data_IF_996621328433
#
_entry.id   IF_996621328433
#
_cell.length_a   1.000
_cell.length_b   1.000
_cell.length_c   1.000
_cell.angle_alpha   90.00
_cell.angle_beta   90.00
_cell.angle_gamma   90.00
#
_symmetry.space_group_name_H-M   'P 1'
#
loop_
_entity.id
_entity.type
_entity.pdbx_description
1 polymer ?
#
# COMPACT_ATOMS: atom_id res chain seq x y z
N UNK A 1 2.74 16.05 2.65
CA UNK A 1 2.33 17.25 3.14
C UNK A 1 1.87 18.53 1.89
N UNK A 2 1.89 19.13 2.04
CA UNK A 2 2.02 20.58 0.94
C UNK A 2 2.37 22.08 1.97
N UNK A 3 2.45 21.88 3.19
CA UNK A 3 2.72 22.82 4.02
C UNK A 3 3.90 22.36 4.85
N UNK A 4 4.84 23.28 4.97
CA UNK A 4 6.01 23.29 5.73
C UNK A 4 5.67 24.00 7.23
N UNK A 5 4.83 24.98 7.44
CA UNK A 5 4.41 25.15 8.84
C UNK A 5 3.83 24.07 9.73
N UNK A 6 4.11 24.44 11.40
CA UNK A 6 3.37 23.22 12.42
C UNK A 6 2.20 23.58 12.56
N UNK A 7 1.24 24.79 12.16
CA UNK A 7 -0.07 25.07 12.63
C UNK A 7 -0.94 24.57 11.43
N UNK A 8 -2.24 24.05 11.53
CA UNK A 8 -3.54 23.31 10.60
C UNK A 8 -2.89 22.45 10.06
N UNK A 9 -4.07 21.87 8.77
CA UNK A 9 -3.67 20.73 8.19
C UNK A 9 -2.57 21.07 7.30
N UNK A 10 -1.54 19.60 7.51
CA UNK A 10 -0.77 19.52 6.65
C UNK A 10 -0.86 18.30 5.50
N UNK A 11 -2.00 17.39 5.63
CA UNK A 11 -2.16 16.72 4.37
C UNK A 11 -3.25 17.13 3.30
N UNK A 12 -3.01 16.25 2.02
CA UNK A 12 -4.02 16.99 1.40
C UNK A 12 -4.47 15.27 0.89
N UNK A 13 -6.12 14.74 1.03
CA UNK A 13 -6.10 13.37 0.18
C UNK A 13 -5.81 13.68 -1.41
N UNK A 14 -5.49 12.63 -2.18
CA UNK A 14 -4.83 12.96 -3.51
C UNK A 14 -5.63 11.94 -4.35
N UNK A 15 -6.74 12.34 -5.19
CA UNK A 15 -7.47 11.83 -5.88
C UNK A 15 -6.97 11.75 -7.64
N UNK A 16 -6.91 10.50 -7.68
CA UNK A 16 -6.10 9.86 -9.58
C UNK A 16 -7.39 8.72 -10.27
N UNK A 17 -7.38 9.21 -11.68
CA UNK A 17 -8.15 8.27 -12.56
C UNK A 17 -7.14 6.96 -12.95
N UNK A 18 -7.50 6.02 -12.77
CA UNK A 18 -6.57 4.72 -13.24
C UNK A 18 -7.50 4.30 -14.53
N UNK A 19 -8.25 4.95 -14.75
CA UNK A 19 -9.00 4.25 -15.92
C UNK A 19 -7.92 4.23 -17.14
N UNK A 20 -7.35 5.18 -17.85
CA UNK A 20 -6.22 5.04 -18.55
C UNK A 20 -5.57 3.78 -18.47
N UNK A 21 -4.86 3.64 -17.15
CA UNK A 21 -3.86 2.48 -16.71
C UNK A 21 -4.78 0.65 -16.86
N UNK A 22 -6.00 0.79 -16.43
CA UNK A 22 -6.67 -0.14 -17.04
C UNK A 22 -7.07 -0.60 -18.35
N UNK A 23 -6.86 0.25 -19.06
CA UNK A 23 -7.46 0.09 -20.50
C UNK A 23 -6.53 0.42 -21.50
N UNK A 24 -4.89 0.48 -20.68
CA UNK A 24 -3.61 0.61 -21.71
C UNK A 24 -3.88 1.53 -22.20
N UNK A 25 -4.67 2.83 -22.36
CA UNK A 25 -4.48 3.84 -23.04
C UNK A 25 -3.22 5.20 -22.82
N UNK A 26 -3.32 5.07 -21.51
CA UNK A 26 -2.15 6.02 -21.21
C UNK A 26 -1.76 5.92 -19.91
N UNK A 27 -1.08 6.97 -18.85
CA UNK A 27 -0.86 6.65 -17.70
C UNK A 27 -1.48 7.03 -16.52
N UNK A 28 -2.10 7.06 -15.18
CA UNK A 28 -3.04 7.57 -14.54
C UNK A 28 -2.93 8.94 -14.70
N UNK A 29 -3.99 9.61 -13.95
CA UNK A 29 -3.80 11.11 -13.98
C UNK A 29 -4.38 11.91 -12.60
N UNK A 30 -4.04 13.07 -12.56
CA UNK A 30 -4.67 13.47 -11.08
C UNK A 30 -5.91 13.73 -11.32
N UNK A 31 -6.80 13.72 -11.14
CA UNK A 31 -8.24 14.33 -10.72
C UNK A 31 -8.48 15.12 -10.05
N UNK A 32 -7.98 15.31 -8.53
CA UNK A 32 -8.27 16.25 -7.36
C UNK A 32 -7.43 16.39 -6.48
N UNK A 33 -7.36 17.20 -5.26
CA UNK A 33 -6.52 17.04 -4.13
C UNK A 33 -7.57 18.12 -3.60
N UNK A 34 -7.84 17.37 -2.47
CA UNK A 34 -8.98 18.11 -1.12
C UNK A 34 -7.99 17.80 0.45
N UNK A 35 -7.82 19.12 1.55
CA UNK A 35 -7.81 19.66 2.46
C UNK A 35 -7.89 18.44 3.09
N UNK A 36 -7.16 17.59 3.87
CA UNK A 36 -6.91 16.96 4.96
C UNK A 36 -7.08 15.55 4.18
N UNK A 37 -6.52 14.98 5.23
CA UNK A 37 -6.58 13.01 5.16
C UNK A 37 -7.87 12.43 6.26
N UNK A 38 -9.09 12.29 6.26
CA UNK A 38 -9.75 11.65 6.91
C UNK A 38 -10.94 11.25 5.61
N UNK A 39 -12.15 10.11 6.34
CA UNK A 39 -13.02 9.68 5.71
C UNK A 39 -13.49 11.00 4.97
N UNK A 40 -14.21 12.10 6.25
CA UNK A 40 -14.92 13.07 5.31
C UNK A 40 -14.85 14.01 4.30
N UNK A 41 -13.11 13.90 4.31
CA UNK A 41 -12.96 15.06 3.04
C UNK A 41 -13.72 13.91 1.73
N UNK A 42 -13.12 12.54 2.23
CA UNK A 42 -12.77 12.00 0.45
C UNK A 42 -14.86 12.00 0.61
N UNK A 43 -15.05 11.34 1.56
CA UNK A 43 -16.70 11.65 1.08
C UNK A 43 -17.31 12.87 1.08
N UNK A 44 -17.21 13.76 1.04
CA UNK A 44 -17.37 15.17 0.94
C UNK A 44 -17.23 15.03 -0.69
N UNK A 45 -15.80 14.87 -1.22
CA UNK A 45 -15.58 15.40 -2.55
C UNK A 45 -15.91 13.84 -3.39
N UNK A 46 -16.65 12.67 -2.66
CA UNK A 46 -17.14 12.28 -3.49
C UNK A 46 -18.81 12.75 -3.81
N UNK A 47 -19.33 13.41 -2.67
CA UNK A 47 -21.23 13.51 -2.56
C UNK A 47 -21.19 14.76 -3.88
N UNK A 48 -19.98 15.84 -3.80
CA UNK A 48 -20.04 16.75 -4.58
C UNK A 48 -19.95 16.42 -6.38
N UNK A 49 -20.01 14.82 -6.60
CA UNK A 49 -19.56 14.59 -7.79
C UNK A 49 -21.59 14.08 -8.31
N UNK A 50 -21.71 14.86 -9.88
CA UNK A 50 -23.14 14.38 -10.38
C UNK A 50 -23.05 12.72 -9.90
N UNK A 51 -24.30 12.17 -9.86
CA UNK A 51 -24.74 11.11 -9.07
C UNK A 51 -24.50 9.99 -10.53
N UNK A 52 -24.15 10.59 -11.94
CA UNK A 52 -24.33 9.76 -13.05
C UNK A 52 -22.33 9.56 -12.96
N UNK A 53 -21.63 10.80 -12.31
CA UNK A 53 -20.58 9.87 -12.60
C UNK A 53 -19.66 9.33 -11.78
N UNK A 54 -20.68 9.33 -10.14
CA UNK A 54 -20.68 8.35 -9.26
C UNK A 54 -20.92 6.83 -9.49
N UNK A 55 -22.26 7.02 -10.26
CA UNK A 55 -22.81 5.50 -11.02
C UNK A 55 -21.29 4.84 -11.60
N UNK A 56 -20.97 5.55 -12.52
CA UNK A 56 -19.72 5.02 -13.33
C UNK A 56 -18.81 4.82 -12.60
N UNK A 57 -18.24 4.53 -11.38
CA UNK A 57 -17.14 4.23 -10.79
C UNK A 57 -16.87 2.53 -10.63
N UNK A 58 -16.38 2.30 -11.72
CA UNK A 58 -16.07 0.59 -11.21
C UNK A 58 -15.62 -0.13 -9.76
N UNK A 59 -14.25 0.82 -9.84
CA UNK A 59 -13.36 0.82 -8.85
C UNK A 59 -12.74 1.69 -8.05
N UNK A 60 -12.70 1.78 -6.58
CA UNK A 60 -11.62 2.17 -5.95
C UNK A 60 -10.57 1.31 -5.08
N UNK A 61 -9.16 1.79 -5.57
CA UNK A 61 -7.98 1.39 -5.42
C UNK A 61 -7.34 2.54 -4.00
N UNK A 62 -7.24 1.79 -3.30
CA UNK A 62 -6.95 2.70 -1.69
C UNK A 62 -5.75 1.64 -0.83
N UNK A 63 -5.64 2.68 0.02
CA UNK A 63 -4.36 2.14 0.95
C UNK A 63 -5.04 1.72 2.10
N UNK A 64 -4.91 0.75 3.08
CA UNK A 64 -5.01 0.28 4.40
C UNK A 64 -6.07 0.78 4.99
N UNK A 65 -6.25 2.73 4.84
CA UNK A 65 -6.84 3.22 5.74
C UNK A 65 -8.30 3.21 5.56
N UNK A 66 -9.25 2.73 6.83
CA UNK A 66 -10.30 2.53 6.72
C UNK A 66 -11.51 3.63 6.55
N UNK A 67 -11.35 4.74 6.45
CA UNK A 67 -12.37 5.71 6.37
C UNK A 67 -12.38 5.80 4.84
N UNK A 68 -11.50 5.80 4.32
CA UNK A 68 -11.93 5.74 2.88
C UNK A 68 -12.23 4.55 2.04
N UNK A 69 -12.34 3.48 3.07
CA UNK A 69 -13.28 2.17 2.31
C UNK A 69 -14.60 2.66 3.29
N UNK A 70 -14.78 3.21 4.01
CA UNK A 70 -16.23 3.31 4.33
C UNK A 70 -17.07 4.74 3.38
N UNK A 71 -16.47 5.75 3.07
CA UNK A 71 -16.62 6.62 2.20
C UNK A 71 -16.94 6.31 0.91
N UNK A 72 -16.17 5.41 0.59
CA UNK A 72 -16.08 4.60 -0.74
C UNK A 72 -17.92 3.95 -0.54
N UNK A 73 -17.70 2.98 -0.11
CA UNK A 73 -18.81 2.23 0.47
C UNK A 73 -20.26 2.89 0.53
N UNK A 74 -20.38 4.36 1.22
CA UNK A 74 -21.10 5.46 1.46
C UNK A 74 -21.99 6.46 0.03
N UNK A 75 -20.58 6.38 -0.66
CA UNK A 75 -21.10 7.67 -1.76
C UNK A 75 -21.08 6.71 -3.35
N UNK A 76 -19.88 5.96 -3.29
CA UNK A 76 -20.02 4.86 -4.92
C UNK A 76 -20.51 3.36 -4.57
N UNK A 77 -21.65 3.28 -3.62
CA UNK A 77 -21.70 1.51 -2.95
C UNK A 77 -21.42 0.37 -4.25
N UNK A 78 -21.90 0.56 -5.67
CA UNK A 78 -21.69 -0.60 -6.45
C UNK A 78 -20.20 -0.62 -7.09
N UNK A 79 -18.87 0.19 -6.45
CA UNK A 79 -17.96 0.39 -7.09
C UNK A 79 -16.97 -0.56 -6.05
N UNK A 80 -16.48 -1.90 -6.79
CA UNK A 80 -15.82 -2.71 -6.01
C UNK A 80 -14.00 -1.94 -5.37
N UNK A 81 -14.27 -2.18 -3.91
CA UNK A 81 -13.27 -1.47 -3.55
C UNK A 81 -11.82 -2.61 -3.40
N UNK A 82 -11.03 -2.37 -3.78
CA UNK A 82 -9.41 -2.85 -4.09
C UNK A 82 -8.10 -2.36 -2.76
N UNK A 83 -7.68 -3.29 -2.24
CA UNK A 83 -6.69 -2.63 -1.33
C UNK A 83 -5.39 -3.06 -2.18
N UNK A 84 -4.70 -1.93 -2.22
CA UNK A 84 -3.45 -1.87 -2.64
C UNK A 84 -2.25 -3.36 -2.49
N UNK A 85 -1.93 -3.72 -2.95
CA UNK A 85 -0.68 -5.12 -2.81
C UNK A 85 0.14 -4.71 -2.12
N UNK A 86 1.05 -3.56 -2.37
CA UNK A 86 2.27 -3.00 -1.69
C UNK A 86 1.60 -2.65 0.19
N UNK A 87 0.39 -1.90 0.35
CA UNK A 87 -0.05 -2.18 1.24
C UNK A 87 -0.41 -3.28 2.46
N UNK A 88 -0.91 -4.43 1.35
CA UNK A 88 -1.09 -5.55 2.21
C UNK A 88 0.07 -6.31 2.76
N UNK A 89 1.02 -6.34 1.41
CA UNK A 89 2.73 -7.23 2.05
C UNK A 89 3.00 -6.10 2.98
N UNK A 90 3.51 -5.06 2.66
CA UNK A 90 3.44 -3.99 4.26
C UNK A 90 2.83 -4.95 5.47
N UNK A 91 1.93 -5.05 5.52
CA UNK A 91 1.02 -5.63 6.89
C UNK A 91 1.97 -6.88 7.12
N UNK A 92 2.37 -7.59 6.56
CA UNK A 92 2.90 -8.82 6.50
C UNK A 92 4.45 -8.07 6.85
N UNK A 93 5.06 -7.42 6.81
CA UNK A 93 6.45 -6.60 6.45
C UNK A 93 6.44 -6.18 7.90
N UNK A 94 5.69 -5.73 8.47
CA UNK A 94 5.45 -5.23 9.52
C UNK A 94 5.00 -6.03 11.12
N UNK A 95 4.75 -6.98 10.48
CA UNK A 95 4.63 -7.88 11.30
C UNK A 95 5.48 -8.88 11.80
N UNK A 96 6.29 -9.29 10.91
CA UNK A 96 7.78 -10.10 10.91
C UNK A 96 8.81 -8.60 11.56
N UNK A 97 8.52 -7.38 11.61
CA UNK A 97 9.10 -6.66 12.28
C UNK A 97 8.94 -6.91 13.78
N UNK A 98 7.70 -6.47 13.98
CA UNK A 98 7.39 -6.64 15.77
C UNK A 98 7.72 -7.98 16.15
N UNK A 99 7.60 -9.09 15.23
CA UNK A 99 7.96 -10.27 15.77
C UNK A 99 9.56 -10.11 16.20
N UNK A 100 10.65 -9.65 15.17
CA UNK A 100 11.78 -9.52 15.36
C UNK A 100 12.33 -8.68 16.26
N UNK A 101 11.67 -8.45 16.72
CA UNK A 101 12.10 -6.64 17.46
C UNK A 101 11.68 -7.42 18.87
N UNK A 102 10.65 -8.01 19.19
CA UNK A 102 10.03 -8.52 20.65
C UNK A 102 11.00 -10.15 20.86
N UNK A 103 11.46 -10.89 19.91
CA UNK A 103 12.32 -12.00 20.56
C UNK A 103 13.57 -11.27 20.23
N UNK A 104 14.31 -10.35 20.01
CA UNK A 104 15.51 -9.73 20.12
C UNK A 104 15.06 -8.88 21.94
N UNK A 105 14.06 -8.68 21.55
CA UNK A 105 13.99 -8.17 23.58
C UNK A 105 13.88 -9.40 24.42
N UNK A 106 13.84 -10.27 24.07
CA UNK A 106 13.20 -11.59 24.76
C UNK A 106 14.84 -12.39 25.04
N UNK A 107 15.60 -12.35 23.95
CA UNK A 107 17.10 -12.84 23.94
C UNK A 107 17.76 -11.92 25.00
N UNK A 108 17.83 -10.64 24.45
CA UNK A 108 18.73 -9.96 24.44
C UNK A 108 18.34 -8.55 25.57
N UNK A 109 17.52 -8.50 26.72
CA UNK A 109 17.07 -7.67 26.89
C UNK A 109 16.70 -6.22 26.69
N UNK A 110 16.78 -5.90 24.80
CA UNK A 110 17.09 -5.05 24.28
C UNK A 110 16.31 -4.96 22.34
N UNK A 111 16.17 -4.10 22.05
CA UNK A 111 14.97 -3.99 21.09
C UNK A 111 16.14 -4.21 19.54
N UNK A 112 17.60 -5.06 19.78
CA UNK A 112 18.57 -4.70 18.83
C UNK A 112 19.56 -4.18 18.83
N UNK A 113 20.72 -4.39 18.78
CA UNK A 113 22.52 -3.60 18.60
C UNK A 113 22.88 -4.24 17.83
N UNK A 114 24.02 -3.30 16.77
CA UNK A 114 24.31 -3.49 15.74
C UNK A 114 25.15 -5.19 15.47
N UNK A 115 25.77 -5.87 16.54
CA UNK A 115 25.81 -6.95 16.54
C UNK A 115 25.04 -8.08 16.67
N UNK A 116 23.75 -8.17 17.14
CA UNK A 116 22.83 -8.98 16.96
C UNK A 116 22.21 -9.67 16.09
N UNK A 117 22.68 -11.06 15.89
CA UNK A 117 22.19 -11.70 14.53
C UNK A 117 20.82 -11.35 13.65
N UNK A 118 20.12 -10.85 14.30
CA UNK A 118 18.05 -10.76 14.24
C UNK A 118 18.38 -9.22 13.27
N UNK A 119 19.23 -8.14 14.05
CA UNK A 119 18.73 -6.52 13.93
C UNK A 119 20.09 -6.51 12.35
N UNK A 120 21.09 -7.61 12.00
CA UNK A 120 21.92 -7.64 11.12
C UNK A 120 21.06 -7.92 9.64
N UNK A 121 19.92 -8.89 9.99
CA UNK A 121 19.47 -9.26 8.58
C UNK A 121 18.34 -8.79 9.02
N UNK A 122 17.45 -7.84 9.64
CA UNK A 122 16.28 -6.51 8.96
C UNK A 122 16.03 -6.83 7.86
N UNK A 123 17.03 -5.99 6.89
CA UNK A 123 16.85 -5.45 5.71
C UNK A 123 16.35 -6.76 4.55
N UNK A 124 17.71 -8.33 5.19
CA UNK A 124 17.23 -9.29 4.20
C UNK A 124 15.82 -9.78 4.41
N UNK A 125 15.47 -9.87 5.94
CA UNK A 125 14.03 -10.72 6.09
C UNK A 125 13.26 -9.94 5.45
N UNK A 126 13.75 -8.71 4.68
CA UNK A 126 12.31 -7.84 4.04
C UNK A 126 12.45 -8.16 2.31
N UNK A 127 13.23 -8.70 1.63
CA UNK A 127 14.11 -8.64 0.52
C UNK A 127 13.01 -10.45 0.08
N UNK A 128 12.32 -10.48 -0.57
CA UNK A 128 11.61 -11.28 -1.32
C UNK A 128 12.50 -12.72 -1.54
N UNK A 129 12.34 -14.15 -0.98
CA UNK A 129 13.01 -14.93 -1.31
C UNK A 129 13.73 -15.21 -2.97
N UNK A 130 12.84 -15.23 -4.01
CA UNK A 130 13.25 -15.06 -4.89
C UNK A 130 14.39 -14.12 -5.44
N UNK A 131 15.03 -12.98 -4.66
CA UNK A 131 15.73 -11.87 -4.99
C UNK A 131 16.58 -11.82 -3.96
N UNK A 132 16.94 -13.22 -3.23
CA UNK A 132 17.91 -13.35 -2.06
C UNK A 132 19.16 -14.09 -3.40
N UNK A 133 20.54 -13.35 -3.07
CA UNK A 133 22.00 -14.36 -3.06
C UNK A 133 21.89 -15.34 -2.52
N UNK A 134 22.75 -16.40 -3.50
CA UNK A 134 23.23 -17.74 -2.67
C UNK A 134 23.62 -17.53 -1.03
N UNK A 135 24.31 -16.29 -1.00
CA UNK A 135 25.17 -15.98 0.07
C UNK A 135 24.45 -15.21 1.34
N UNK A 136 23.35 -14.68 0.60
CA UNK A 136 21.94 -14.40 1.29
C UNK A 136 21.67 -15.48 2.00
N UNK A 137 21.20 -15.99 1.45
CA UNK A 137 20.33 -17.81 1.45
C UNK A 137 20.63 -18.68 2.92
N UNK A 138 22.36 -19.04 2.46
CA UNK A 138 23.43 -19.48 3.65
C UNK A 138 22.98 -18.67 4.64
N UNK A 139 23.50 -17.35 4.82
CA UNK A 139 22.76 -16.37 6.33
C UNK A 139 21.88 -16.58 6.85
N UNK A 140 20.44 -16.89 5.92
CA UNK A 140 19.32 -17.00 6.33
C UNK A 140 19.25 -17.90 7.28
N UNK A 141 19.52 -19.73 6.52
CA UNK A 141 19.42 -20.99 7.08
C UNK A 141 20.28 -20.93 8.61
N UNK A 142 21.51 -20.22 8.15
CA UNK A 142 22.37 -20.24 9.62
C UNK A 142 21.64 -19.53 11.14
N UNK A 143 20.82 -18.30 10.15
CA UNK A 143 20.13 -17.49 11.62
C UNK A 143 18.99 -17.99 11.69
N UNK A 144 17.92 -19.08 11.30
CA UNK A 144 16.77 -20.11 11.56
C UNK A 144 17.47 -21.21 12.12
N UNK A 145 18.83 -21.56 11.96
CA UNK A 145 19.31 -22.72 12.76
C UNK A 145 19.31 -22.67 14.42
N UNK A 146 19.02 -21.68 14.68
CA UNK A 146 19.02 -20.98 16.25
C UNK A 146 17.22 -21.00 16.72
N UNK A 147 17.16 -22.19 17.68
CA UNK A 147 15.49 -22.43 17.91
C UNK A 147 14.74 -21.33 18.46
N UNK A 148 15.80 -20.55 18.89
CA UNK A 148 15.26 -19.04 19.64
C UNK A 148 15.01 -18.26 18.27
N UNK A 149 14.64 -18.25 17.13
CA UNK A 149 14.31 -17.51 16.33
C UNK A 149 13.38 -18.16 15.67
N UNK A 150 12.93 -19.44 16.26
CA UNK A 150 11.78 -20.12 15.14
C UNK A 150 10.26 -18.90 14.75
N UNK A 151 9.93 -18.31 15.63
CA UNK A 151 8.83 -17.28 15.95
C UNK A 151 9.07 -16.60 14.54
N UNK A 152 10.41 -15.49 14.43
CA UNK A 152 10.85 -14.83 13.39
C UNK A 152 10.51 -15.96 11.97
N UNK A 153 11.15 -16.93 11.96
CA UNK A 153 11.44 -17.80 11.02
C UNK A 153 9.77 -18.04 10.12
N UNK A 154 9.02 -19.06 11.04
CA UNK A 154 7.40 -18.65 10.59
C UNK A 154 6.58 -17.49 10.14
N UNK A 155 6.69 -16.37 11.02
CA UNK A 155 6.82 -15.31 10.55
C UNK A 155 6.99 -14.74 8.86
N UNK A 156 8.39 -14.89 8.94
CA UNK A 156 9.20 -14.46 7.35
C UNK A 156 7.87 -15.49 6.73
N UNK A 157 8.05 -17.03 6.79
CA UNK A 157 7.56 -17.69 5.92
C UNK A 157 6.14 -17.41 5.47
N UNK A 158 5.07 -16.77 6.42
CA UNK A 158 4.28 -16.19 6.31
C UNK A 158 4.41 -14.74 4.68
N UNK A 159 4.97 -14.24 5.64
CA UNK A 159 5.73 -12.63 4.51
C UNK A 159 5.90 -12.98 3.46
N UNK A 160 7.07 -14.24 3.12
CA UNK A 160 6.94 -14.63 1.46
C UNK A 160 5.84 -15.48 0.89
N UNK A 161 5.17 -15.98 1.43
CA UNK A 161 3.85 -16.66 0.82
C UNK A 161 2.95 -15.33 0.65
N UNK A 162 2.75 -13.99 0.92
CA UNK A 162 2.65 -12.94 0.74
C UNK A 162 2.78 -12.26 -0.67
N UNK A 163 4.58 -12.48 -0.37
CA UNK A 163 5.29 -11.51 -1.72
C UNK A 163 4.63 -12.51 -2.90
N UNK A 164 4.85 -13.91 -3.06
CA UNK A 164 4.63 -15.41 -3.83
C UNK A 164 3.46 -14.98 -4.77
N UNK A 165 2.06 -15.10 -3.36
CA UNK A 165 0.95 -14.46 -4.32
C UNK A 165 0.76 -13.26 -4.95
N UNK A 166 1.45 -12.30 -5.20
CA UNK A 166 1.28 -10.87 -5.49
C UNK A 166 2.41 -11.11 -6.70
N UNK A 167 3.54 -11.81 -7.02
CA UNK A 167 4.22 -11.89 -8.00
C UNK A 167 4.46 -13.13 -9.20
N UNK A 168 2.81 -14.04 -8.35
CA UNK A 168 2.68 -14.86 -9.26
C UNK A 168 1.37 -14.77 -10.62
N UNK A 169 2.43 -14.93 -11.56
CA UNK A 169 1.65 -14.22 -13.08
C UNK A 169 0.54 -14.87 -13.77
N UNK A 170 0.45 -15.83 -13.06
CA UNK A 170 -1.51 -16.35 -13.08
C UNK A 170 -2.28 -15.80 -12.07
N UNK A 171 -2.90 -14.70 -12.39
CA UNK A 171 -3.56 -13.89 -11.44
C UNK A 171 -4.54 -14.99 -10.55
N UNK A 172 -5.27 -15.74 -11.04
CA UNK A 172 -6.38 -16.57 -10.45
C UNK A 172 -5.45 -17.54 -9.56
N UNK A 173 -4.34 -18.08 -9.89
CA UNK A 173 -3.10 -19.13 -9.10
C UNK A 173 -2.50 -18.13 -7.78
N UNK A 174 -2.34 -16.89 -8.18
CA UNK A 174 -2.17 -15.82 -7.17
C UNK A 174 -3.05 -15.42 -5.91
N UNK A 175 -4.94 -15.82 -6.81
CA UNK A 175 -5.61 -15.39 -6.01
C UNK A 175 -5.88 -16.62 -4.61
N UNK A 176 -5.87 -18.23 -5.62
CA UNK A 176 -5.76 -18.81 -4.90
C UNK A 176 -4.88 -18.97 -4.02
N UNK A 177 -3.94 -18.92 -3.97
CA UNK A 177 -2.28 -18.76 -2.95
C UNK A 177 -2.26 -17.62 -2.02
N UNK A 178 -2.95 -16.85 -2.05
CA UNK A 178 -3.62 -15.54 -1.01
C UNK A 178 -4.78 -16.12 -0.34
N UNK A 179 -5.72 -16.70 -0.62
CA UNK A 179 -6.87 -17.41 -0.05
C UNK A 179 -6.34 -18.23 0.69
N UNK A 180 -5.74 -19.17 0.44
CA UNK A 180 -5.32 -19.99 1.19
C UNK A 180 -4.03 -19.46 2.66
N UNK A 181 -3.50 -18.38 2.16
CA UNK A 181 -2.79 -17.98 3.04
C UNK A 181 -3.78 -17.06 3.81
N UNK A 182 -4.44 -16.36 3.40
CA UNK A 182 -5.53 -15.91 4.96
C UNK A 182 -6.58 -16.91 5.49
N UNK A 183 -6.85 -17.85 4.79
CA UNK A 183 -7.38 -19.09 5.52
C UNK A 183 -6.27 -19.31 6.31
N UNK A 184 -5.34 -20.01 6.63
CA UNK A 184 -4.15 -20.62 7.16
C UNK A 184 -3.68 -19.25 8.67
N UNK A 185 -3.43 -17.83 8.36
CA UNK A 185 -3.44 -17.51 9.23
C UNK A 185 -5.21 -16.93 10.12
N UNK A 186 -6.11 -17.00 9.62
CA UNK A 186 -7.25 -16.49 10.03
C UNK A 186 -7.99 -17.48 11.49
N UNK A 187 -7.17 -18.82 11.77
CA UNK A 187 -7.71 -19.55 12.71
C UNK A 187 -5.89 -20.53 13.34
N UNK A 188 -6.05 -21.33 14.40
CA UNK A 188 -5.18 -22.36 14.70
C UNK A 188 -3.96 -21.41 14.58
N UNK A 189 -3.42 -20.32 14.97
CA UNK A 189 -1.96 -19.61 14.92
C UNK A 189 -1.53 -19.93 16.42
N UNK A 190 -0.52 -20.57 16.54
CA UNK A 190 0.15 -20.39 18.02
C UNK A 190 0.28 -19.33 18.72
N UNK A 191 0.32 -19.38 19.86
CA UNK A 191 0.21 -18.33 20.51
C UNK A 191 0.94 -17.72 20.92
N UNK A 192 2.09 -18.51 20.61
CA UNK A 192 3.84 -17.75 20.60
C UNK A 192 3.31 -16.53 19.38
N UNK A 193 2.99 -16.50 18.13
CA UNK A 193 2.71 -15.91 16.94
C UNK A 193 1.55 -14.98 16.96
N UNK A 194 1.91 -14.22 18.51
CA UNK A 194 0.96 -13.14 18.43
C UNK A 194 1.02 -12.02 17.09
N UNK A 195 2.02 -11.57 16.49
CA UNK A 195 1.67 -10.79 15.52
C UNK A 195 0.98 -11.46 14.51
N UNK A 196 1.58 -12.57 14.05
CA UNK A 196 0.65 -13.37 13.17
C UNK A 196 -0.79 -13.14 12.91
N UNK A 197 -1.32 -14.11 14.27
CA UNK A 197 -2.88 -13.93 14.63
C UNK A 197 -3.65 -12.02 14.48
N UNK A 198 -2.67 -11.20 15.12
CA UNK A 198 -2.96 -10.02 14.15
C UNK A 198 -3.41 -9.48 12.95
N UNK A 199 -2.71 -10.24 11.85
CA UNK A 199 -1.87 -10.09 10.94
C UNK A 199 -3.98 -10.66 10.18
N UNK A 200 -3.59 -11.81 10.82
CA UNK A 200 -4.44 -13.06 10.06
C UNK A 200 -6.02 -12.20 10.63
N UNK A 201 -6.24 -11.67 11.38
CA UNK A 201 -7.19 -11.07 11.46
C UNK A 201 -8.17 -9.82 10.54
N UNK A 202 -7.00 -8.76 10.81
CA UNK A 202 -6.85 -7.65 9.44
C UNK A 202 -7.03 -8.43 8.45
N UNK A 203 -6.41 -9.28 7.70
CA UNK A 203 -6.45 -10.26 6.60
C UNK A 203 -7.68 -10.24 6.07
N UNK A 204 -8.43 -11.18 7.36
CA UNK A 204 -9.77 -11.53 7.25
C UNK A 204 -10.82 -10.80 7.08
N UNK A 205 -10.85 -9.48 7.80
CA UNK A 205 -12.03 -8.94 7.79
C UNK A 205 -11.30 -8.22 6.55
N UNK A 206 -10.61 -8.22 5.69
CA UNK A 206 -10.27 -7.50 4.20
C UNK A 206 -10.13 -8.24 3.49
N UNK A 207 -10.38 -9.10 3.35
CA UNK A 207 -10.30 -10.90 2.76
C UNK A 207 -10.79 -10.41 0.87
N UNK A 208 -12.02 -9.87 1.09
CA UNK A 208 -12.79 -9.11 -0.58
C UNK A 208 -11.93 -8.38 -0.96
N UNK A 209 -11.41 -7.65 -0.42
CA UNK A 209 -10.90 -6.34 -0.76
C UNK A 209 -9.40 -6.56 -1.40
N UNK A 210 -8.97 -7.21 -0.69
CA UNK A 210 -7.74 -7.99 -1.02
C UNK A 210 -7.72 -8.96 -2.34
N UNK A 211 -8.67 -10.07 -1.79
CA UNK A 211 -8.66 -10.74 -3.37
C UNK A 211 -9.19 -9.87 -4.64
N UNK A 212 -10.10 -9.12 -4.46
CA UNK A 212 -10.50 -8.08 -5.51
C UNK A 212 -9.12 -7.43 -6.40
N UNK A 213 -8.00 -6.78 -5.86
CA UNK A 213 -7.10 -7.14 -6.70
C UNK A 213 -6.63 -7.84 -8.16
N UNK A 214 -7.01 -9.37 -7.68
CA UNK A 214 -6.44 -10.21 -8.67
C UNK A 214 -7.48 -10.49 -9.87
N UNK A 215 -8.73 -10.04 -10.03
CA UNK A 215 -9.85 -10.04 -10.11
C UNK A 215 -10.22 -8.63 -11.25
N UNK A 216 -9.33 -7.67 -10.55
CA UNK A 216 -9.19 -6.32 -11.06
C UNK A 216 -8.22 -5.87 -11.84
N UNK A 217 -7.34 -6.41 -12.98
CA UNK A 217 -5.69 -5.80 -13.23
C UNK A 217 -5.81 -4.28 -13.63
N UNK A 218 -4.79 -3.51 -13.35
CA UNK A 218 -4.48 -2.09 -13.18
C UNK A 218 -4.78 -1.40 -12.10
N UNK A 219 -5.17 -2.06 -11.08
CA UNK A 219 -5.59 -1.71 -9.50
C UNK A 219 -4.65 -1.37 -8.77
N UNK A 220 -2.95 -1.22 -8.87
CA UNK A 220 -2.44 -0.91 -7.87
C UNK A 220 -2.29 0.34 -7.36
N UNK A 221 -1.60 0.55 -6.33
CA UNK A 221 -1.17 1.91 -6.00
C UNK A 221 -0.42 2.67 -6.54
N UNK A 222 0.20 2.18 -7.18
CA UNK A 222 1.78 2.67 -7.81
C UNK A 222 2.17 3.60 -8.87
N UNK A 223 0.33 3.82 -9.76
CA UNK A 223 0.62 4.88 -9.95
C UNK A 223 0.15 5.67 -9.28
N UNK A 224 -0.46 6.18 -8.15
CA UNK A 224 -0.20 7.07 -6.79
C UNK A 224 0.69 7.56 -6.33
N UNK A 225 1.74 6.37 -5.91
CA UNK A 225 3.09 7.06 -5.69
C UNK A 225 4.12 7.63 -6.42
N UNK A 226 3.96 6.96 -7.83
CA UNK A 226 4.65 8.15 -8.83
C UNK A 226 4.14 9.68 -9.22
N UNK A 227 2.81 9.74 -8.66
CA UNK A 227 1.93 11.36 -8.60
C UNK A 227 2.64 11.49 -7.76
N UNK A 228 2.38 10.71 -6.58
CA UNK A 228 2.99 11.55 -5.35
C UNK A 228 4.10 12.16 -5.33
N UNK A 229 5.30 11.55 -6.24
CA UNK A 229 6.56 11.56 -5.87
C UNK A 229 6.67 13.00 -6.84
N UNK A 230 6.07 13.00 -8.18
CA UNK A 230 5.60 14.31 -8.67
C UNK A 230 5.52 15.82 -8.02
N UNK A 231 4.62 15.50 -7.50
CA UNK A 231 4.27 16.51 -5.93
C UNK A 231 5.19 16.48 -4.95
N UNK A 232 5.49 15.74 -4.53
CA UNK A 232 6.67 16.14 -3.86
C UNK A 232 7.81 16.92 -4.29
N UNK A 233 7.80 16.58 -5.80
CA UNK A 233 9.16 17.36 -6.14
C UNK A 233 8.68 18.83 -6.65
N UNK A 234 7.20 18.70 -7.39
CA UNK A 234 6.96 20.12 -7.14
C UNK A 234 7.50 21.46 -5.94
N UNK A 235 6.65 20.45 -4.69
CA UNK A 235 6.08 20.98 -3.58
C UNK A 235 7.92 21.50 -3.78
N UNK A 236 8.67 20.49 -3.35
CA UNK A 236 10.14 20.94 -3.10
C UNK A 236 10.86 22.20 -3.70
N UNK A 237 10.81 22.03 -5.02
CA UNK A 237 11.27 23.33 -5.99
C UNK A 237 10.29 24.52 -5.96
N UNK A 238 9.33 24.37 -5.32
CA UNK A 238 8.71 25.69 -4.89
C UNK A 238 8.96 26.29 -3.17
N UNK A 239 9.97 25.38 -2.49
CA UNK A 239 10.47 25.82 -1.46
C UNK A 239 9.11 25.46 -0.74
N UNK A 240 8.13 24.79 -0.80
CA UNK A 240 6.31 24.55 -0.53
C UNK A 240 5.67 25.57 -0.73
N UNK A 241 4.34 25.38 -0.98
CA UNK A 241 3.05 26.27 -0.99
C UNK A 241 2.35 27.61 0.16
N UNK A 242 2.56 28.25 0.29
CA UNK A 242 1.83 29.22 1.17
C UNK A 242 0.09 28.99 1.08
N UNK A 243 -0.48 28.88 0.00
CA UNK A 243 -1.92 28.95 -0.45
C UNK A 243 -2.22 27.38 -1.11
N UNK A 244 -3.23 26.65 -0.44
CA UNK A 244 -3.79 25.56 -1.03
C UNK A 244 -4.08 25.13 -2.61
N UNK A 245 -4.92 26.27 -2.57
CA UNK A 245 -5.12 26.46 -4.25
C UNK A 245 -4.23 26.43 -5.35
N UNK A 246 -3.45 27.20 -4.97
CA UNK A 246 -2.03 27.27 -6.06
C UNK A 246 -1.40 25.85 -5.87
N UNK A 247 -1.56 25.44 -4.94
CA UNK A 247 -0.70 23.65 -5.06
C UNK A 247 -1.98 23.23 -5.68
N UNK A 248 -3.01 23.06 -5.74
CA UNK A 248 -3.79 22.13 -6.02
C UNK A 248 -3.85 22.58 -7.55
N UNK A 249 -3.79 23.50 -8.01
CA UNK A 249 -3.46 23.76 -9.50
C UNK A 249 -2.69 23.77 -10.63
N UNK A 250 -1.23 23.91 -9.34
CA UNK A 250 -0.46 23.53 -10.04
C UNK A 250 0.17 21.96 -10.23
N UNK A 251 -0.48 21.42 -9.48
CA UNK A 251 -0.35 20.30 -8.91
C UNK A 251 -1.10 19.47 -10.44
N UNK A 252 -2.24 19.90 -10.69
CA UNK A 252 -3.50 19.54 -12.17
C UNK A 252 -2.53 19.63 -13.38
N UNK A 253 -2.16 21.02 -13.45
CA UNK A 253 -1.24 21.28 -14.53
C UNK A 253 -0.01 20.27 -14.85
N UNK A 254 0.77 19.90 -13.45
CA UNK A 254 1.74 18.89 -13.99
C UNK A 254 1.47 17.28 -14.00
N UNK A 255 0.39 16.97 -13.60
CA UNK A 255 -0.39 15.42 -13.40
C UNK A 255 -1.81 14.99 -13.93
N UNK A 256 -2.48 16.28 -13.98
CA UNK A 256 -3.79 16.31 -14.61
C UNK A 256 -3.71 15.63 -16.09
N UNK A 257 -2.74 15.49 -16.53
CA UNK A 257 -3.05 15.13 -18.03
C UNK A 257 -2.71 16.37 -19.26
N UNK A 258 -3.02 17.39 -18.90
CA UNK A 258 -2.81 18.60 -19.77
C UNK A 258 -1.44 19.13 -20.44
N UNK A 259 -0.58 18.33 -20.12
CA UNK A 259 0.74 18.74 -20.28
C UNK A 259 0.76 18.28 -21.98
N UNK A 260 0.11 17.22 -22.61
CA UNK A 260 0.17 16.79 -23.95
C UNK A 260 -0.61 17.72 -24.70
N UNK A 261 -1.33 18.44 -23.99
CA UNK A 261 -2.73 19.37 -24.88
C UNK A 261 -2.13 20.24 -24.68
N UNK A 262 -1.24 21.33 -24.01
CA UNK A 262 -0.42 22.51 -23.76
C UNK A 262 1.25 22.21 -24.92
N UNK A 263 1.65 20.89 -24.61
CA UNK A 263 2.59 21.47 -25.70
C UNK A 263 2.39 20.84 -27.21
N UNK A 264 1.66 20.21 -27.14
CA UNK A 264 1.05 20.07 -28.90
C UNK A 264 -0.41 20.57 -29.04
N UNK A 265 -0.77 22.20 -29.19
CA UNK A 265 -2.25 22.25 -29.26
C UNK A 265 -2.55 22.01 -30.84
N UNK A 266 -3.35 21.10 -30.61
CA UNK A 266 -3.88 20.77 -32.18
C UNK A 266 -4.66 22.23 -32.91
N UNK A 267 -3.61 22.13 -33.79
CA UNK A 267 -3.82 23.69 -35.00
C UNK A 267 -4.72 23.02 -35.83
N UNK A 268 -5.81 23.21 -35.51
CA UNK A 268 -6.88 23.41 -36.17
C UNK A 268 -7.46 24.15 -37.34
#
# INVERSE_FOLDING_TARGET
MWRHTRKGDKYVTVIIDLTPVRDGTGPARLLDMVEGRSKQAFKTWLNERPKAWRDGVEVVAMDGFTGFKTAAAEEVPDAVAVMDPFHVVKLGGDALDRTRRRVQQQIHGHRGRKNDPLYRARRMLHTGSGLLTQRQIRRLDLLFADDRHVEVEATWGIYQRMIEAYREPDRATGKKKMAALIKSVSHGVPKALVEVAQLGRTLTKRAVDVLAYFDRPGTSNGPTEAINGRLEHLRGSALGFRNLTNYIARSLLETGGFRSQLLHPQIG
#
